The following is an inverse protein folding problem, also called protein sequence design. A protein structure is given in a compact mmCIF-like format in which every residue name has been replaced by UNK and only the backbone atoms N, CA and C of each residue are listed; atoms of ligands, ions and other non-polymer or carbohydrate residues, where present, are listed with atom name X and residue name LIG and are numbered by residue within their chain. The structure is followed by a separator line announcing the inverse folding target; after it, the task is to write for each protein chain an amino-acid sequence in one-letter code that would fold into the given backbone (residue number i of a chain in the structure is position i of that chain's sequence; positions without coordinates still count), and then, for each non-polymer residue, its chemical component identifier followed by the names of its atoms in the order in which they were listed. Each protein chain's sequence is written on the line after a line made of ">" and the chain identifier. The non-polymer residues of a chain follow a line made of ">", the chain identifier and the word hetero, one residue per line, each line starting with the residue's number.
data_IF_098274628546
#
_entry.id   IF_098274628546
#
_cell.length_a   1.000
_cell.length_b   1.000
_cell.length_c   1.000
_cell.angle_alpha   90.00
_cell.angle_beta   90.00
_cell.angle_gamma   90.00
#
_symmetry.space_group_name_H-M   'P 1'
#
loop_
_entity.id
_entity.type
_entity.pdbx_description
1 polymer ?
#
# COMPACT_ATOMS: atom_id res chain seq x y z
N UNK A 1 7.24 15.61 -9.86
CA UNK A 1 6.00 15.46 -8.67
C UNK A 1 6.98 14.03 -8.01
N UNK A 2 7.03 14.49 -6.52
CA UNK A 2 7.63 13.67 -5.45
C UNK A 2 6.61 12.64 -4.67
N UNK A 3 6.46 11.36 -4.82
CA UNK A 3 5.24 11.09 -4.12
C UNK A 3 5.68 10.55 -2.81
N UNK A 4 6.87 10.59 -2.40
CA UNK A 4 7.19 10.44 -1.09
C UNK A 4 7.56 11.50 -0.45
N UNK A 5 7.53 12.66 -0.69
CA UNK A 5 7.78 14.03 0.13
C UNK A 5 6.48 14.69 0.34
N UNK A 6 6.75 14.55 1.75
CA UNK A 6 5.52 15.69 3.06
C UNK A 6 5.57 16.74 3.40
N UNK A 7 4.89 17.25 4.39
CA UNK A 7 5.35 18.07 5.25
C UNK A 7 4.38 17.60 6.48
N UNK A 8 4.81 17.60 8.30
CA UNK A 8 4.61 17.54 8.98
C UNK A 8 4.67 18.50 10.25
N UNK A 9 4.06 19.38 10.56
CA UNK A 9 4.12 20.29 11.93
C UNK A 9 4.84 21.69 10.91
N UNK A 10 4.47 21.88 9.27
CA UNK A 10 5.19 22.98 8.86
C UNK A 10 6.62 22.10 8.41
N UNK A 11 6.98 21.13 8.29
CA UNK A 11 8.79 21.00 8.06
C UNK A 11 8.78 19.62 7.50
N UNK A 12 9.64 19.90 6.48
CA UNK A 12 9.45 18.69 5.43
C UNK A 12 9.74 17.61 5.68
N UNK A 13 9.09 16.18 5.17
CA UNK A 13 9.54 15.06 6.27
C UNK A 13 9.40 14.21 4.94
N UNK A 14 10.53 13.32 4.78
CA UNK A 14 10.16 11.70 3.80
C UNK A 14 9.30 10.89 4.34
N UNK A 15 8.39 10.66 3.83
CA UNK A 15 7.67 9.32 3.95
C UNK A 15 8.22 7.77 3.63
N UNK A 16 8.19 7.20 4.64
CA UNK A 16 9.13 5.72 4.62
C UNK A 16 7.79 4.70 4.42
N UNK A 17 6.75 4.68 5.24
CA UNK A 17 6.01 3.68 5.42
C UNK A 17 4.42 4.60 5.20
N UNK A 18 3.67 4.44 4.66
CA UNK A 18 2.81 5.49 4.38
C UNK A 18 1.39 4.98 5.42
N UNK A 19 1.52 3.84 5.58
CA UNK A 19 0.65 2.96 6.92
C UNK A 19 1.53 2.16 7.60
N UNK A 20 1.48 1.94 9.08
CA UNK A 20 1.87 0.60 9.50
C UNK A 20 1.39 -0.78 9.57
N UNK A 21 1.45 -1.64 9.71
CA UNK A 21 0.52 -2.92 9.31
C UNK A 21 -0.76 -3.28 10.38
N UNK A 22 -0.06 -2.62 11.65
CA UNK A 22 -0.84 -2.94 12.79
C UNK A 22 -1.54 -1.66 13.10
N UNK A 23 -1.28 -0.91 12.89
CA UNK A 23 -1.47 0.70 12.92
C UNK A 23 -1.79 1.71 11.62
N UNK A 24 -3.22 1.18 10.75
CA UNK A 24 -3.16 2.68 9.60
C UNK A 24 -3.39 3.85 9.92
N UNK A 25 -3.09 4.73 11.40
CA UNK A 25 -3.59 6.03 11.29
C UNK A 25 -2.17 6.22 11.66
N UNK A 26 -1.25 5.82 11.39
CA UNK A 26 -0.13 5.90 11.84
C UNK A 26 1.05 5.37 10.47
N UNK A 27 1.82 6.93 10.19
CA UNK A 27 2.99 6.50 9.25
C UNK A 27 4.54 6.91 9.30
N UNK A 28 5.49 6.36 9.04
CA UNK A 28 6.94 6.41 9.29
C UNK A 28 7.34 7.64 8.75
N UNK A 29 7.91 8.18 9.19
CA UNK A 29 8.55 9.81 8.31
C UNK A 29 9.79 9.87 8.77
N UNK A 30 11.02 10.70 7.97
CA UNK A 30 12.12 11.05 8.56
C UNK A 30 12.64 12.44 8.20
N UNK A 31 13.10 13.13 9.03
CA UNK A 31 13.00 14.56 8.94
C UNK A 31 14.26 14.76 8.00
N UNK A 32 14.16 15.35 7.11
CA UNK A 32 15.54 15.08 6.25
C UNK A 32 16.43 16.40 6.98
N UNK A 33 16.02 16.95 7.42
CA UNK A 33 17.08 18.38 7.96
C UNK A 33 17.40 17.87 9.39
N UNK A 34 16.96 17.11 9.51
CA UNK A 34 17.82 16.32 11.27
C UNK A 34 18.77 15.23 10.44
N UNK A 35 18.65 14.64 9.56
CA UNK A 35 20.03 14.17 9.34
C UNK A 35 21.19 13.96 8.91
N UNK A 36 22.05 13.85 9.03
CA UNK A 36 23.80 13.80 8.65
C UNK A 36 23.88 14.13 7.23
N UNK A 37 24.65 14.46 6.44
CA UNK A 37 24.28 14.42 5.33
C UNK A 37 25.22 13.76 4.70
N UNK A 38 25.83 12.55 4.92
CA UNK A 38 25.98 11.00 3.82
C UNK A 38 24.52 10.37 3.95
N UNK A 39 24.27 10.61 4.87
CA UNK A 39 22.84 9.35 4.92
C UNK A 39 21.60 10.40 4.20
N UNK A 40 21.56 11.74 4.13
CA UNK A 40 20.85 12.13 3.29
C UNK A 40 20.53 12.09 1.49
N UNK A 41 21.52 12.67 1.37
CA UNK A 41 22.20 12.47 0.31
C UNK A 41 22.30 10.67 -0.23
N UNK A 42 21.93 9.90 0.43
CA UNK A 42 21.76 8.35 0.19
C UNK A 42 20.60 8.11 -0.08
N UNK A 43 19.79 8.79 1.22
CA UNK A 43 18.30 8.57 1.37
C UNK A 43 17.52 9.36 -0.24
N UNK A 44 18.22 10.91 -0.48
CA UNK A 44 17.54 11.32 -1.47
C UNK A 44 17.40 11.02 -2.65
N UNK A 45 19.29 10.32 -2.71
CA UNK A 45 19.06 9.58 -4.17
C UNK A 45 18.34 8.44 -4.48
N UNK A 46 17.79 7.99 -3.56
CA UNK A 46 17.04 6.60 -3.63
C UNK A 46 15.26 7.30 -4.06
N UNK A 47 15.17 8.38 -3.06
CA UNK A 47 13.53 9.17 -3.34
C UNK A 47 13.80 9.41 -4.56
N UNK A 48 14.23 10.24 -5.57
CA UNK A 48 14.35 10.72 -6.42
C UNK A 48 14.19 9.73 -7.71
N UNK A 49 14.94 8.17 -7.42
CA UNK A 49 15.19 7.49 -8.33
C UNK A 49 14.15 6.98 -8.75
N UNK A 50 13.30 6.85 -9.82
CA UNK A 50 12.91 6.24 -11.11
C UNK A 50 11.77 5.07 -10.11
N UNK A 51 12.65 4.48 -9.49
CA UNK A 51 12.16 2.83 -9.15
C UNK A 51 11.57 3.43 -7.29
N UNK A 52 12.09 4.29 -6.48
CA UNK A 52 11.53 4.99 -5.41
C UNK A 52 10.51 6.10 -5.78
N UNK A 53 10.06 5.98 -7.31
CA UNK A 53 9.17 6.95 -7.19
C UNK A 53 7.75 6.16 -7.69
N UNK A 54 8.09 4.80 -8.37
CA UNK A 54 7.01 3.94 -8.34
C UNK A 54 7.00 2.77 -7.09
N UNK A 55 7.80 2.59 -6.60
CA UNK A 55 7.26 2.19 -5.53
C UNK A 55 6.11 2.29 -4.76
N UNK A 56 5.58 1.44 -3.87
CA UNK A 56 4.24 1.48 -3.23
C UNK A 56 4.53 2.13 -2.35
N UNK A 57 5.78 1.64 -1.46
CA UNK A 57 6.79 2.35 0.03
C UNK A 57 7.81 2.42 -0.46
N UNK A 58 8.43 3.53 0.12
CA UNK A 58 9.97 3.59 0.05
C UNK A 58 10.90 3.07 0.53
N UNK A 59 10.77 2.64 1.63
CA UNK A 59 10.92 1.30 2.76
C UNK A 59 11.24 0.45 2.21
N UNK A 60 10.72 -0.08 1.02
CA UNK A 60 11.18 -1.32 0.16
C UNK A 60 12.15 -1.15 -0.89
N UNK A 61 12.44 0.35 -1.03
CA UNK A 61 13.78 0.85 -2.23
C UNK A 61 14.58 1.08 -1.09
N UNK A 62 14.44 1.85 0.00
CA UNK A 62 15.88 1.81 0.62
C UNK A 62 16.27 0.83 1.43
N UNK A 63 15.62 -0.48 1.70
CA UNK A 63 16.30 -1.76 1.96
C UNK A 63 16.59 -2.75 1.02
N UNK A 64 16.84 -2.49 -0.31
CA UNK A 64 17.95 -2.69 -1.32
C UNK A 64 19.31 -2.04 -1.60
N UNK A 65 19.09 -0.62 -1.06
CA UNK A 65 20.16 0.16 -1.23
C UNK A 65 21.37 0.16 -0.02
N UNK A 66 22.05 -0.06 -0.20
CA UNK A 66 23.58 1.06 0.66
C UNK A 66 24.20 1.96 0.26
N UNK A 67 24.36 2.65 2.09
CA UNK A 67 25.28 3.82 1.18
C UNK A 67 26.87 3.47 1.68
N UNK A 68 27.37 4.84 0.98
CA UNK A 68 29.02 4.35 0.71
C UNK A 68 29.63 3.96 1.92
N UNK A 69 29.23 3.32 2.46
CA UNK A 69 29.53 2.95 4.35
C UNK A 69 29.55 1.66 4.44
N UNK A 70 28.71 1.01 2.81
CA UNK A 70 28.58 -0.23 3.23
C UNK A 70 26.87 -0.71 3.67
N UNK A 71 26.32 0.46 4.94
CA UNK A 71 25.47 0.25 5.43
C UNK A 71 24.22 0.27 4.88
N UNK A 72 22.87 -0.59 5.51
CA UNK A 72 21.74 -0.61 4.14
C UNK A 72 21.29 0.57 4.88
N UNK A 73 20.68 1.50 4.11
CA UNK A 73 20.04 2.64 4.35
C UNK A 73 18.94 2.87 5.34
N UNK A 74 17.96 1.83 5.07
CA UNK A 74 16.74 1.67 6.15
C UNK A 74 17.20 1.37 7.25
N UNK A 75 17.69 0.34 7.37
CA UNK A 75 18.67 -0.32 8.81
C UNK A 75 19.38 0.89 9.43
N UNK A 76 19.91 2.18 9.13
CA UNK A 76 20.51 2.63 9.95
C UNK A 76 19.85 3.82 10.08
N UNK A 77 18.93 3.86 9.48
CA UNK A 77 18.09 4.91 9.64
C UNK A 77 17.19 4.72 11.12
N UNK A 78 16.99 3.17 11.16
CA UNK A 78 16.47 2.84 12.41
C UNK A 78 17.41 2.63 13.30
N UNK A 79 18.48 2.12 13.99
CA UNK A 79 18.83 1.91 14.58
C UNK A 79 19.91 3.24 14.94
N UNK A 80 19.75 4.20 14.15
CA UNK A 80 20.25 5.63 14.41
C UNK A 80 18.84 6.15 14.94
N UNK A 81 17.74 5.88 15.12
CA UNK A 81 16.29 6.53 15.55
C UNK A 81 16.20 7.50 14.51
N UNK A 82 15.94 7.79 13.42
CA UNK A 82 15.51 8.72 12.93
C UNK A 82 14.18 8.42 12.09
N UNK A 83 13.24 7.30 12.00
CA UNK A 83 12.61 6.78 12.08
C UNK A 83 11.60 7.27 12.79
N UNK A 84 10.43 8.01 12.54
CA UNK A 84 9.99 9.19 13.75
C UNK A 84 8.45 8.57 13.47
N UNK A 85 7.59 7.90 14.35
CA UNK A 85 5.89 7.71 14.28
C UNK A 85 5.06 8.91 14.35
N UNK A 86 4.00 8.93 13.23
CA UNK A 86 3.54 10.34 13.14
C UNK A 86 1.89 9.84 12.92
N UNK A 87 1.08 10.61 12.81
CA UNK A 87 -0.40 10.30 12.47
C UNK A 87 -0.35 10.83 11.19
N UNK A 88 -1.33 10.16 10.43
CA UNK A 88 -0.99 10.24 8.95
C UNK A 88 -2.00 11.42 8.56
N UNK A 89 -2.76 11.80 9.75
CA UNK A 89 -3.76 13.50 10.30
C UNK A 89 -2.66 14.48 10.07
N UNK A 90 -1.61 14.54 10.44
CA UNK A 90 -0.88 15.61 10.41
C UNK A 90 -0.01 15.36 9.49
N UNK A 91 0.36 15.10 8.71
CA UNK A 91 0.93 14.59 7.33
C UNK A 91 0.54 15.39 5.99
N UNK A 92 1.20 16.31 5.80
CA UNK A 92 0.27 16.46 4.37
C UNK A 92 1.33 16.20 3.32
N UNK A 93 1.19 15.84 2.25
CA UNK A 93 1.76 15.00 1.18
C UNK A 93 1.23 16.24 0.05
N UNK A 94 2.58 16.10 -0.62
CA UNK A 94 2.91 18.13 -1.47
C UNK A 94 2.53 17.14 -3.05
N UNK A 95 1.14 17.12 -3.65
CA UNK A 95 0.83 16.68 -5.05
C UNK A 95 1.38 17.88 -5.80
N UNK A 96 1.42 18.75 -5.21
CA UNK A 96 1.61 20.40 -6.53
C UNK A 96 1.99 21.41 -5.89
N UNK A 97 2.81 22.07 -6.09
CA UNK A 97 3.26 23.60 -5.67
C UNK A 97 2.24 24.66 -5.09
N UNK A 98 0.93 23.91 -5.35
CA UNK A 98 -0.87 24.46 -4.98
C UNK A 98 -1.61 23.85 -4.24
N UNK A 99 -1.01 22.83 -4.42
CA UNK A 99 -2.43 21.91 -3.12
C UNK A 99 -1.59 20.68 -2.82
N UNK A 100 -2.04 20.91 -1.04
CA UNK A 100 -1.43 19.27 -0.24
C UNK A 100 -2.80 18.60 -0.10
N UNK A 101 -1.99 16.91 -0.03
CA UNK A 101 -3.56 16.24 0.13
C UNK A 101 -2.97 15.97 1.69
N UNK A 102 -3.41 15.27 2.39
CA UNK A 102 -3.39 14.52 3.79
C UNK A 102 -3.06 13.43 3.36
N UNK A 103 -2.07 12.68 4.01
CA UNK A 103 -1.75 11.60 3.98
C UNK A 103 -2.85 9.89 4.64
N UNK A 104 -4.06 10.20 5.10
CA UNK A 104 -4.80 9.65 5.73
C UNK A 104 -6.18 9.59 4.72
N UNK A 105 -6.48 11.01 4.21
CA UNK A 105 -7.25 11.22 2.96
C UNK A 105 -6.28 9.97 1.57
N UNK A 106 -5.65 10.25 1.34
CA UNK A 106 -4.48 9.76 0.23
C UNK A 106 -4.82 8.42 0.42
N UNK A 107 -4.31 7.70 1.68
CA UNK A 107 -4.42 6.23 1.86
C UNK A 107 -6.05 5.90 2.09
N UNK A 108 -7.12 5.99 2.30
CA UNK A 108 -8.40 5.96 2.11
C UNK A 108 -8.80 6.07 0.15
N UNK A 109 -8.18 7.01 -0.42
CA UNK A 109 -8.65 7.24 -1.64
C UNK A 109 -7.64 5.95 -2.14
N UNK A 110 -6.60 5.54 -1.95
CA UNK A 110 -5.40 4.66 -2.76
C UNK A 110 -6.11 2.88 -2.17
N UNK A 111 -6.58 2.92 -1.04
CA UNK A 111 -7.65 2.04 -0.75
C UNK A 111 -8.49 1.62 -1.13
N UNK A 112 -9.58 2.47 -1.60
CA UNK A 112 -10.58 2.50 -2.52
C UNK A 112 -10.74 2.02 -3.99
N UNK A 113 -9.58 2.51 -4.06
CA UNK A 113 -8.99 2.44 -5.99
C UNK A 113 -8.33 0.69 -5.93
N UNK A 114 -7.91 0.35 -4.93
CA UNK A 114 -7.29 -1.07 -4.67
C UNK A 114 -8.54 -1.97 -4.49
N UNK A 115 -9.01 -1.41 -3.72
CA UNK A 115 -10.52 -2.70 -3.21
C UNK A 115 -11.83 -2.49 -4.87
N UNK A 116 -11.67 -1.01 -5.41
CA UNK A 116 -12.42 -1.20 -6.82
C UNK A 116 -12.33 -2.52 -7.79
N UNK A 117 -10.59 -2.35 -7.83
CA UNK A 117 -10.21 -3.48 -8.78
C UNK A 117 -10.59 -4.72 -8.23
N UNK A 118 -10.12 -5.09 -7.22
CA UNK A 118 -9.78 -6.47 -6.37
C UNK A 118 -11.66 -6.61 -6.68
N UNK A 119 -12.66 -5.87 -6.14
CA UNK A 119 -14.07 -6.57 -6.81
C UNK A 119 -14.58 -6.67 -8.00
N UNK A 120 -13.96 -5.57 -9.18
CA UNK A 120 -14.17 -5.95 -10.25
C UNK A 120 -13.44 -7.47 -10.80
N UNK A 121 -12.28 -7.79 -10.66
CA UNK A 121 -11.77 -8.98 -10.88
C UNK A 121 -12.04 -10.44 -10.19
N UNK A 122 -13.04 -10.36 -8.98
CA UNK A 122 -13.64 -10.65 -8.61
C UNK A 122 -15.19 -11.63 -9.23
N UNK A 123 -16.01 -10.58 -9.65
CA UNK A 123 -16.51 -10.28 -10.46
C UNK A 123 -16.77 -10.92 -11.64
N UNK A 124 -15.89 -10.50 -12.23
CA UNK A 124 -15.41 -11.61 -13.67
C UNK A 124 -14.93 -12.75 -13.30
N UNK A 125 -14.30 -13.38 -12.77
CA UNK A 125 -13.91 -14.27 -11.95
C UNK A 125 -15.00 -15.74 -11.94
N UNK A 126 -16.21 -14.68 -11.22
CA UNK A 126 -17.75 -15.57 -10.80
C UNK A 126 -18.27 -15.60 -11.92
N UNK A 127 -18.47 -14.72 -12.94
CA UNK A 127 -19.10 -15.04 -14.38
C UNK A 127 -18.29 -15.58 -15.12
N UNK A 128 -17.21 -15.63 -15.17
CA UNK A 128 -16.49 -17.24 -16.46
C UNK A 128 -16.80 -18.02 -15.51
N UNK A 129 -16.72 -18.61 -13.87
CA UNK A 129 -17.15 -19.33 -13.24
C UNK A 129 -18.14 -19.93 -13.67
N UNK A 130 -19.40 -19.38 -13.96
CA UNK A 130 -20.67 -19.83 -14.25
C UNK A 130 -21.13 -20.19 -15.29
N UNK A 131 -20.14 -19.37 -16.46
CA UNK A 131 -20.10 -19.58 -17.94
C UNK A 131 -19.95 -21.38 -17.91
N UNK A 132 -19.02 -21.28 -17.34
CA UNK A 132 -18.41 -23.04 -17.46
C UNK A 132 -19.23 -23.77 -16.52
N UNK A 133 -19.69 -23.85 -15.68
CA UNK A 133 -20.33 -24.71 -15.02
C UNK A 133 -21.75 -24.39 -16.06
N UNK A 134 -22.56 -23.90 -16.44
CA UNK A 134 -23.73 -23.69 -17.56
C UNK A 134 -22.78 -24.53 -18.79
N UNK A 135 -21.94 -24.45 -19.19
CA UNK A 135 -21.33 -25.45 -20.56
C UNK A 135 -20.98 -26.71 -20.08
N UNK A 136 -20.45 -26.88 -18.85
CA UNK A 136 -20.76 -27.73 -18.03
C UNK A 136 -21.91 -28.70 -18.26
N UNK A 137 -23.19 -27.90 -17.79
CA UNK A 137 -24.48 -28.56 -17.85
C UNK A 137 -24.80 -29.12 -19.34
N UNK A 138 -24.54 -27.65 -20.22
CA UNK A 138 -25.00 -28.27 -21.07
C UNK A 138 -24.11 -29.51 -22.48
N UNK A 139 -23.21 -29.60 -22.32
CA UNK A 139 -22.04 -30.96 -22.47
C UNK A 139 -22.20 -32.87 -21.80
N UNK A 140 -22.50 -32.16 -20.26
CA UNK A 140 -23.19 -33.40 -19.06
C UNK A 140 -24.38 -32.86 -18.15
N UNK A 141 -25.35 -33.32 -18.86
CA UNK A 141 -27.00 -33.13 -18.38
C UNK A 141 -26.53 -33.79 -17.18
N UNK A 142 -26.06 -35.02 -16.22
CA UNK A 142 -26.19 -35.68 -15.46
C UNK A 142 -25.15 -34.85 -14.04
N UNK A 143 -24.53 -33.59 -14.35
CA UNK A 143 -23.68 -32.76 -13.52
C UNK A 143 -24.67 -32.03 -12.92
N UNK A 144 -25.52 -31.28 -13.39
CA UNK A 144 -26.54 -30.72 -12.89
C UNK A 144 -26.78 -30.97 -11.18
N UNK A 145 -26.96 -30.41 -10.54
CA UNK A 145 -26.81 -30.35 -9.33
C UNK A 145 -28.47 -31.23 -8.86
N UNK A 146 -28.31 -32.44 -7.98
CA UNK A 146 -29.99 -33.11 -7.90
C UNK A 146 -30.46 -32.19 -6.53
N UNK A 147 -31.62 -31.76 -6.97
CA UNK A 147 -32.57 -30.48 -5.85
C UNK A 147 -32.71 -31.75 -4.95
N UNK A 148 -32.07 -31.51 -3.41
CA UNK A 148 -31.95 -32.12 -2.51
C UNK A 148 -33.40 -31.42 -1.62
N UNK A 149 -33.77 -33.07 -1.64
CA UNK A 149 -35.65 -33.30 -1.46
C UNK A 149 -35.22 -32.72 -0.47
N UNK A 150 -36.35 -31.79 0.18
CA UNK A 150 -36.62 -31.44 1.83
C UNK A 150 -37.22 -32.59 2.60
N UNK A 151 -36.03 -33.14 3.46
CA UNK A 151 -36.58 -34.02 4.48
C UNK A 151 -38.04 -34.02 4.68
N UNK A 152 -39.18 -35.42 4.64
CA UNK A 152 -40.01 -35.10 5.11
C UNK A 152 -40.00 -35.21 6.65
N UNK A 153 -40.83 -34.07 7.32
CA UNK A 153 -40.99 -34.48 8.65
C UNK A 153 -42.12 -35.56 8.70
N UNK A 154 -41.66 -36.38 8.79
CA UNK A 154 -42.39 -38.19 9.53
C UNK A 154 -43.10 -37.42 10.85
N UNK A 155 -44.33 -37.21 10.88
CA UNK A 155 -45.31 -36.81 12.03
C UNK A 155 -45.71 -38.76 12.47
N UNK A 156 -45.39 -38.77 13.63
CA UNK A 156 -46.45 -39.99 14.21
C UNK A 156 -45.11 -39.85 15.44
#
# INVERSE_FOLDING_TARGET
>A
MIKHVGRHNETKVAIIFKELPNDPNHALVVYSDTLPTHMHDAMMSVLESKNGQTANNLADELDKHVMGDGKNILHALHTEGYLNKVETRHVVVEANSKSGVRLDELNKMLGEMSTTGIKDQAQELLKKGQALIEEAYTLDPSLKPKKAGRPKKTAK
#
